data_IF_781147405820
#
_entry.id   IF_781147405820
#
_cell.length_a   1.000
_cell.length_b   1.000
_cell.length_c   1.000
_cell.angle_alpha   90.00
_cell.angle_beta   90.00
_cell.angle_gamma   90.00
#
_symmetry.space_group_name_H-M   'P 1'
#
loop_
_entity.id
_entity.type
_entity.pdbx_description
1 polymer ?
#
# COMPACT_ATOMS: atom_id res chain seq x y z
N UNK A 1 -31.20 13.40 4.65
CA UNK A 1 -30.23 12.42 4.70
C UNK A 1 -29.25 13.25 5.95
N UNK A 2 -29.52 12.90 7.43
CA UNK A 2 -28.64 12.93 7.98
C UNK A 2 -26.96 12.60 8.01
N UNK A 3 -25.83 13.11 8.66
CA UNK A 3 -24.51 13.00 8.66
C UNK A 3 -24.11 11.86 9.16
N UNK A 4 -25.46 10.83 9.53
CA UNK A 4 -24.55 9.64 10.03
C UNK A 4 -24.88 8.87 9.13
N UNK A 5 -26.24 8.70 8.07
CA UNK A 5 -27.12 8.09 7.26
C UNK A 5 -25.76 8.51 5.64
N UNK A 6 -25.36 9.60 5.69
CA UNK A 6 -24.57 9.29 4.87
C UNK A 6 -23.06 8.78 5.23
N UNK A 7 -22.78 8.80 6.20
CA UNK A 7 -21.78 8.33 6.45
C UNK A 7 -21.84 6.60 6.13
N UNK A 8 -23.09 5.90 6.85
CA UNK A 8 -23.18 4.51 6.64
C UNK A 8 -23.09 4.32 5.50
N UNK A 9 -24.16 5.24 4.34
CA UNK A 9 -23.95 4.47 3.17
C UNK A 9 -22.87 4.93 1.96
N UNK A 10 -22.15 5.91 2.88
CA UNK A 10 -20.20 5.70 2.05
C UNK A 10 -19.88 4.52 2.37
N UNK A 11 -20.06 4.34 3.73
CA UNK A 11 -19.29 2.58 4.13
C UNK A 11 -19.69 1.59 3.56
N UNK A 12 -21.10 1.72 2.98
CA UNK A 12 -21.79 0.24 2.20
C UNK A 12 -20.97 0.68 0.70
N UNK A 13 -20.31 1.47 0.69
CA UNK A 13 -20.74 1.90 -0.98
C UNK A 13 -18.64 1.80 -1.82
N UNK A 14 -18.27 2.16 -0.48
CA UNK A 14 -16.92 2.63 -0.55
C UNK A 14 -15.55 1.97 0.98
N UNK A 15 -15.09 1.14 0.78
CA UNK A 15 -14.15 0.72 1.55
C UNK A 15 -12.83 1.42 1.21
N UNK A 16 -12.40 2.42 2.07
CA UNK A 16 -11.10 3.41 1.73
C UNK A 16 -10.14 3.08 2.97
N UNK A 17 -8.67 1.84 2.39
CA UNK A 17 -7.69 2.05 2.84
C UNK A 17 -6.48 3.11 2.89
N UNK A 18 -5.32 3.60 3.16
CA UNK A 18 -4.16 4.49 2.86
C UNK A 18 -4.19 4.73 0.93
N UNK A 19 -3.86 3.19 0.78
CA UNK A 19 -3.94 3.05 -0.81
C UNK A 19 -4.56 2.32 -1.81
N UNK A 20 -5.75 1.49 -1.13
CA UNK A 20 -6.85 1.45 -1.85
C UNK A 20 -7.82 1.73 -1.92
N UNK A 21 -9.06 2.11 -2.57
CA UNK A 21 -10.34 2.60 -2.65
C UNK A 21 -10.94 1.26 -3.40
N UNK A 22 -11.79 0.96 -2.70
CA UNK A 22 -12.65 -0.32 -3.04
C UNK A 22 -13.62 0.61 -3.42
N UNK A 23 -14.36 -0.24 -4.54
CA UNK A 23 -15.71 0.42 -5.01
C UNK A 23 -16.76 -0.80 -5.61
N UNK A 24 -18.10 -0.66 -5.20
CA UNK A 24 -18.70 -1.74 -6.25
C UNK A 24 -18.74 -2.25 -7.27
N UNK A 25 -18.35 -3.19 -8.79
CA UNK A 25 -18.80 -3.31 -9.64
C UNK A 25 -20.01 -2.28 -10.42
N UNK A 26 -21.17 -3.02 -10.19
CA UNK A 26 -22.30 -2.39 -9.95
C UNK A 26 -22.02 -0.75 -10.37
N UNK A 27 -21.86 0.01 -9.39
CA UNK A 27 -22.07 1.40 -9.08
C UNK A 27 -21.10 1.96 -10.17
N UNK A 28 -19.53 1.37 -9.99
CA UNK A 28 -18.80 1.63 -11.15
C UNK A 28 -19.34 1.57 -12.63
N UNK A 29 -19.98 0.49 -12.65
CA UNK A 29 -20.08 0.38 -14.32
C UNK A 29 -21.07 1.68 -14.78
N UNK A 30 -22.26 1.67 -13.98
CA UNK A 30 -23.33 2.99 -13.95
C UNK A 30 -22.49 4.36 -14.05
N UNK A 31 -21.79 4.58 -13.87
CA UNK A 31 -20.85 5.82 -13.52
C UNK A 31 -20.32 6.45 -15.19
N UNK A 32 -20.95 7.26 -15.87
CA UNK A 32 -20.45 7.89 -16.92
C UNK A 32 -18.57 8.32 -16.93
N UNK A 33 -18.23 8.34 -18.24
CA UNK A 33 -16.89 8.64 -18.05
C UNK A 33 -16.27 9.25 -17.35
N UNK A 34 -16.86 10.51 -17.35
CA UNK A 34 -16.25 11.82 -16.52
C UNK A 34 -16.27 11.66 -14.99
N UNK A 35 -17.63 11.15 -14.62
CA UNK A 35 -17.41 10.63 -13.67
C UNK A 35 -16.34 9.38 -13.01
N UNK A 36 -16.27 8.76 -13.63
CA UNK A 36 -15.47 7.80 -13.16
C UNK A 36 -13.85 8.56 -13.46
N UNK A 37 -13.49 9.64 -14.27
CA UNK A 37 -12.17 9.91 -14.62
C UNK A 37 -11.91 11.18 -13.06
N UNK A 38 -13.18 11.61 -12.25
CA UNK A 38 -12.87 12.11 -11.28
C UNK A 38 -12.66 11.09 -10.20
N UNK A 39 -13.58 10.54 -9.91
CA UNK A 39 -13.15 9.34 -8.91
C UNK A 39 -12.22 8.82 -8.82
N UNK A 40 -11.35 8.65 -9.88
CA UNK A 40 -9.44 7.90 -10.37
C UNK A 40 -9.15 9.22 -9.98
N UNK A 41 -9.09 10.30 -10.64
CA UNK A 41 -8.10 11.45 -9.91
C UNK A 41 -8.57 12.41 -8.39
N UNK A 42 -9.63 11.93 -7.85
CA UNK A 42 -10.24 12.14 -6.99
C UNK A 42 -9.17 11.04 -5.71
N UNK A 43 -9.24 9.71 -6.18
CA UNK A 43 -8.59 9.03 -5.26
C UNK A 43 -6.87 8.93 -5.40
N UNK A 44 -6.68 9.28 -6.63
CA UNK A 44 -5.08 9.36 -6.87
C UNK A 44 -4.77 10.74 -5.95
N UNK A 45 -5.11 11.61 -5.97
CA UNK A 45 -4.73 12.55 -4.93
C UNK A 45 -5.37 12.37 -3.13
N UNK A 46 -6.04 11.80 -2.96
CA UNK A 46 -6.68 11.35 -1.16
C UNK A 46 -5.34 10.59 -1.44
N UNK A 47 -4.51 9.42 -1.57
CA UNK A 47 -3.74 8.63 -1.91
C UNK A 47 -2.18 9.48 -1.09
N UNK A 48 -2.38 10.28 -1.75
CA UNK A 48 -0.98 11.27 -1.71
C UNK A 48 -1.30 11.75 -0.46
N UNK A 49 -2.50 12.91 -0.98
CA UNK A 49 -2.73 13.41 0.94
C UNK A 49 -2.49 12.88 1.86
N UNK A 50 -3.78 11.63 2.05
CA UNK A 50 -3.22 10.70 3.46
C UNK A 50 -1.63 9.93 3.15
N UNK A 51 -1.02 10.34 2.50
CA UNK A 51 0.44 9.42 2.73
C UNK A 51 1.13 10.88 3.14
N UNK A 52 1.13 11.49 2.73
CA UNK A 52 2.51 12.42 3.69
C UNK A 52 1.82 13.35 4.53
N UNK A 53 0.32 13.41 5.07
CA UNK A 53 0.04 13.47 6.36
C UNK A 53 0.50 12.37 7.33
N UNK A 54 0.04 11.07 7.04
CA UNK A 54 0.28 10.17 7.42
C UNK A 54 2.02 10.24 8.17
N UNK A 55 3.09 10.35 7.18
CA UNK A 55 4.26 10.84 7.23
C UNK A 55 4.48 11.66 8.35
N UNK A 56 4.15 12.78 8.04
CA UNK A 56 4.08 14.17 9.06
C UNK A 56 3.76 13.38 10.85
N UNK A 57 2.73 12.90 10.57
CA UNK A 57 2.03 12.21 11.71
C UNK A 57 3.18 11.29 12.34
N UNK A 58 4.17 9.93 11.77
CA UNK A 58 4.86 9.63 12.18
C UNK A 58 6.18 9.56 12.90
N UNK A 59 6.50 10.98 12.07
CA UNK A 59 7.73 11.33 12.68
C UNK A 59 7.65 11.82 13.98
N UNK A 60 6.21 12.88 13.89
CA UNK A 60 6.04 13.46 15.06
C UNK A 60 6.07 12.58 16.60
N UNK A 61 4.92 11.09 16.08
CA UNK A 61 4.84 10.00 17.46
C UNK A 61 6.24 9.11 17.84
N UNK A 62 6.63 9.04 16.23
CA UNK A 62 8.09 8.39 17.10
C UNK A 62 8.81 9.12 17.52
N UNK A 63 9.00 10.47 17.78
CA UNK A 63 9.65 11.37 19.01
C UNK A 63 9.09 11.18 20.75
N UNK A 64 7.50 11.02 20.32
CA UNK A 64 6.90 10.56 21.54
C UNK A 64 6.85 9.28 22.14
N UNK A 65 7.26 8.44 21.57
CA UNK A 65 7.45 7.29 21.63
C UNK A 65 8.67 7.00 22.14
N UNK A 66 10.22 7.36 21.60
CA UNK A 66 11.27 7.45 22.48
C UNK A 66 11.39 8.27 23.73
N UNK A 67 10.56 9.58 23.88
CA UNK A 67 10.34 10.23 24.68
C UNK A 67 10.15 9.83 25.99
N UNK A 68 8.41 8.24 25.73
CA UNK A 68 8.54 7.64 26.76
C UNK A 68 9.21 5.99 27.46
N UNK A 69 10.53 6.50 26.81
CA UNK A 69 11.10 5.62 26.81
C UNK A 69 11.60 4.21 26.47
N UNK A 70 10.68 3.88 25.23
CA UNK A 70 10.52 2.80 24.67
C UNK A 70 11.87 2.49 23.23
N UNK A 71 12.38 1.59 23.74
CA UNK A 71 13.36 1.01 23.03
C UNK A 71 13.52 0.30 21.65
N UNK A 72 13.87 1.38 20.64
CA UNK A 72 13.20 0.63 19.58
C UNK A 72 14.53 0.18 18.79
N UNK A 73 14.23 -0.99 18.12
CA UNK A 73 15.75 -1.72 17.85
C UNK A 73 15.31 -2.36 16.28
N UNK A 74 16.80 -2.42 15.78
CA UNK A 74 16.71 -2.73 14.49
C UNK A 74 17.05 -4.62 14.21
N UNK A 75 16.39 -5.09 13.54
CA UNK A 75 16.76 -6.79 13.29
C UNK A 75 18.31 -6.52 13.07
N UNK A 76 18.46 -7.78 12.86
CA UNK A 76 20.49 -7.84 12.76
C UNK A 76 20.22 -8.02 10.98
N UNK A 77 21.44 -7.81 10.80
CA UNK A 77 21.74 -8.01 8.87
C UNK A 77 21.57 -9.43 8.52
N UNK A 78 22.00 -10.84 9.37
CA UNK A 78 21.52 -12.13 9.15
C UNK A 78 20.14 -11.83 9.09
N UNK A 79 19.48 -11.69 10.44
CA UNK A 79 17.57 -12.16 10.23
C UNK A 79 17.19 -11.60 9.08
N UNK A 80 17.61 -9.90 9.21
CA UNK A 80 17.24 -9.41 7.40
C UNK A 80 17.06 -10.46 6.43
N UNK A 81 18.22 -10.51 6.40
CA UNK A 81 18.56 -11.83 5.29
C UNK A 81 18.03 -12.99 5.24
N UNK A 82 17.91 -13.44 6.34
CA UNK A 82 17.47 -15.09 6.56
C UNK A 82 15.66 -14.43 6.07
N UNK A 83 15.40 -13.33 6.62
CA UNK A 83 13.58 -13.18 5.87
C UNK A 83 13.41 -13.14 4.89
N UNK A 84 14.25 -12.33 4.18
CA UNK A 84 14.16 -12.38 2.74
C UNK A 84 14.29 -13.74 2.16
N UNK A 85 14.87 -14.21 2.30
CA UNK A 85 15.25 -15.79 1.84
C UNK A 85 13.99 -16.51 1.73
N UNK A 86 13.38 -16.67 3.20
CA UNK A 86 12.01 -17.27 3.70
C UNK A 86 10.99 -16.49 2.66
N UNK A 87 11.01 -15.23 2.71
CA UNK A 87 9.60 -14.94 1.79
C UNK A 87 10.03 -14.95 0.70
N UNK A 88 10.82 -14.63 0.19
CA UNK A 88 10.77 -15.40 -1.77
C UNK A 88 10.89 -16.83 -1.70
N UNK A 89 11.02 -18.05 -0.93
CA UNK A 89 10.96 -19.05 -0.69
C UNK A 89 8.96 -19.47 -0.74
N UNK A 90 8.44 -18.34 0.01
CA UNK A 90 7.29 -18.87 0.18
C UNK A 90 6.12 -18.00 -0.67
N UNK A 91 6.41 -16.88 -1.34
CA UNK A 91 5.79 -15.87 -2.43
C UNK A 91 5.97 -17.31 -3.84
N UNK A 92 6.89 -17.55 -4.13
CA UNK A 92 7.72 -18.85 -5.25
C UNK A 92 6.69 -20.24 -5.04
N UNK A 93 6.71 -20.65 -3.40
CA UNK A 93 5.71 -21.80 -3.31
C UNK A 93 4.16 -21.24 -3.62
N UNK A 94 3.84 -20.23 -3.21
CA UNK A 94 2.43 -19.31 -3.35
C UNK A 94 2.09 -19.26 -4.91
N UNK A 95 2.58 -19.37 -5.68
CA UNK A 95 2.93 -18.90 -6.98
C UNK A 95 2.79 -20.31 -8.14
N UNK A 96 3.35 -21.53 -7.56
CA UNK A 96 2.90 -22.83 -7.86
C UNK A 96 1.80 -23.32 -7.62
N UNK A 97 0.76 -22.67 -6.52
CA UNK A 97 0.11 -23.23 -6.30
C UNK A 97 -1.61 -22.23 -6.96
N UNK A 98 -1.25 -21.21 -7.23
CA UNK A 98 -2.14 -20.01 -7.76
C UNK A 98 -2.15 -19.35 -8.95
N UNK A 99 -2.29 -19.48 -10.27
CA UNK A 99 -2.13 -18.95 -11.69
C UNK A 99 -2.40 -17.35 -11.42
N UNK A 100 -3.15 -16.94 -10.71
CA UNK A 100 -3.23 -15.41 -10.99
C UNK A 100 -2.43 -14.68 -10.03
N UNK A 101 -1.97 -15.34 -8.46
CA UNK A 101 -1.08 -14.99 -7.75
C UNK A 101 0.54 -15.46 -8.43
N UNK A 102 0.54 -16.18 -9.24
CA UNK A 102 2.01 -16.54 -9.93
C UNK A 102 2.10 -15.32 -11.11
N UNK A 103 0.87 -14.72 -11.55
CA UNK A 103 0.86 -13.58 -12.87
C UNK A 103 1.25 -12.38 -11.88
N UNK A 104 0.51 -12.19 -10.72
CA UNK A 104 1.26 -10.94 -10.27
C UNK A 104 2.50 -11.34 -9.93
N UNK A 105 2.72 -11.94 -9.14
CA UNK A 105 3.98 -12.22 -8.91
C UNK A 105 5.41 -12.10 -9.66
N UNK A 106 4.94 -12.79 -11.21
CA UNK A 106 5.76 -12.08 -11.82
C UNK A 106 5.67 -11.02 -12.38
N UNK A 107 5.04 -10.20 -12.34
CA UNK A 107 5.17 -8.82 -12.37
C UNK A 107 6.01 -8.24 -11.73
N UNK A 108 5.93 -8.92 -9.89
CA UNK A 108 6.55 -7.62 -8.88
C UNK A 108 7.90 -8.02 -9.52
N UNK A 109 8.49 -9.00 -9.65
CA UNK A 109 9.57 -9.72 -10.03
C UNK A 109 10.43 -8.79 -11.17
N UNK A 110 9.47 -8.83 -12.00
CA UNK A 110 10.21 -7.90 -13.52
C UNK A 110 10.49 -6.51 -12.97
N UNK A 111 9.62 -6.02 -12.23
CA UNK A 111 9.69 -4.79 -11.54
C UNK A 111 10.65 -4.26 -11.12
N UNK A 112 11.42 -5.38 -9.83
CA UNK A 112 12.10 -5.54 -8.89
C UNK A 112 13.53 -5.42 -9.53
N UNK A 113 13.45 -6.52 -10.76
CA UNK A 113 15.06 -6.82 -11.67
C UNK A 113 15.45 -4.99 -12.55
N UNK A 114 14.18 -4.68 -13.12
CA UNK A 114 14.40 -3.24 -13.26
C UNK A 114 14.88 -2.16 -12.58
N UNK A 115 14.23 -2.00 -11.33
CA UNK A 115 14.52 -0.78 -10.63
C UNK A 115 15.70 -1.35 -9.59
N UNK A 116 15.79 -2.01 -8.92
CA UNK A 116 17.04 -2.69 -8.10
C UNK A 116 18.56 -1.93 -8.57
N UNK A 117 18.80 -2.01 -9.98
CA UNK A 117 20.37 -1.72 -10.46
C UNK A 117 20.26 0.25 -10.06
N UNK A 118 19.00 0.35 -10.82
CA UNK A 118 19.28 1.70 -10.74
C UNK A 118 18.72 2.34 -9.14
N UNK A 119 18.25 1.62 -8.31
CA UNK A 119 18.17 2.03 -7.18
C UNK A 119 19.25 1.66 -6.33
N UNK A 120 20.03 1.14 -6.72
CA UNK A 120 21.82 0.43 -6.02
C UNK A 120 22.82 1.45 -6.71
N UNK A 121 22.46 2.09 -7.43
CA UNK A 121 23.32 3.06 -7.97
C UNK A 121 23.22 4.60 -7.30
N UNK A 122 21.67 4.84 -7.15
CA UNK A 122 21.42 6.17 -6.88
C UNK A 122 21.68 6.04 -5.27
N UNK A 123 21.19 4.95 -4.57
CA UNK A 123 20.58 5.43 -2.91
C UNK A 123 22.34 5.76 -2.60
N UNK A 124 22.57 6.69 -1.59
CA UNK A 124 23.45 7.23 -0.97
C UNK A 124 24.12 6.30 0.17
N UNK A 125 25.35 6.03 0.32
CA UNK A 125 25.95 5.38 1.30
C UNK A 125 25.91 5.62 2.77
#
# INVERSE_FOLDING_TARGET
MSAGELRQTKRRLFQRSLFQLMIKTKSWKELPADLKAIVESAAMAATFDGYTKWWIQTIEFDKKIRDYGVVTTKLSPKDQEKTRELTMEILDEKSRKDPYFAKVWKSQREFIQKYKPYYDFTKFD
#
